data_IF_135795549711
#
_entry.id   IF_135795549711
#
_cell.length_a   1.000
_cell.length_b   1.000
_cell.length_c   1.000
_cell.angle_alpha   90.00
_cell.angle_beta   90.00
_cell.angle_gamma   90.00
#
_symmetry.space_group_name_H-M   'P 1'
#
loop_
_entity.id
_entity.type
_entity.pdbx_description
1 polymer ?
#
# COMPACT_ATOMS: atom_id res chain seq x y z
N UNK A 1 -35.95 -11.96 9.44
CA UNK A 1 -35.18 -12.24 9.80
C UNK A 1 -34.78 -11.06 10.94
N UNK A 2 -34.91 -11.06 12.14
CA UNK A 2 -34.11 -10.25 13.03
C UNK A 2 -33.24 -10.31 13.12
N UNK A 3 -32.28 -9.13 13.26
CA UNK A 3 -30.63 -9.27 13.63
C UNK A 3 -30.75 -9.14 15.28
N UNK A 4 -30.34 -9.95 15.66
CA UNK A 4 -30.23 -9.60 17.57
C UNK A 4 -28.59 -9.13 17.56
N UNK A 5 -28.45 -8.33 18.97
CA UNK A 5 -27.56 -7.68 19.18
C UNK A 5 -26.11 -8.22 19.65
N UNK A 6 -26.04 -9.75 19.95
CA UNK A 6 -24.79 -10.37 19.57
C UNK A 6 -24.38 -10.53 18.25
N UNK A 7 -25.28 -10.33 16.96
CA UNK A 7 -24.61 -10.87 15.76
C UNK A 7 -24.44 -9.22 15.02
N UNK A 8 -24.77 -8.51 15.97
CA UNK A 8 -23.74 -7.00 15.54
C UNK A 8 -22.74 -6.60 16.38
N UNK A 9 -22.71 -6.88 17.48
CA UNK A 9 -21.03 -7.26 17.86
C UNK A 9 -19.90 -7.70 17.09
N UNK A 10 -20.13 -9.36 16.21
CA UNK A 10 -19.57 -9.70 15.61
C UNK A 10 -18.93 -8.66 14.25
N UNK A 11 -19.80 -8.53 13.88
CA UNK A 11 -19.90 -7.87 12.59
C UNK A 11 -19.27 -6.18 12.68
N UNK A 12 -19.21 -5.92 14.37
CA UNK A 12 -18.43 -4.47 14.52
C UNK A 12 -16.97 -4.93 14.72
N UNK A 13 -16.89 -5.89 15.11
CA UNK A 13 -15.47 -6.69 15.27
C UNK A 13 -14.74 -6.85 13.61
N UNK A 14 -15.23 -7.29 13.27
CA UNK A 14 -14.77 -7.87 11.64
C UNK A 14 -14.89 -6.50 10.78
N UNK A 15 -15.51 -5.67 10.94
CA UNK A 15 -15.46 -4.12 10.15
C UNK A 15 -14.03 -3.24 10.87
N UNK A 16 -13.79 -2.93 12.41
CA UNK A 16 -12.81 -2.74 12.93
C UNK A 16 -11.42 -3.09 12.50
N UNK A 17 -11.10 -4.56 12.08
CA UNK A 17 -9.70 -5.74 11.52
C UNK A 17 -9.67 -4.94 10.40
N UNK A 18 -10.82 -4.95 9.46
CA UNK A 18 -10.65 -4.24 7.96
C UNK A 18 -10.19 -3.35 7.95
N UNK A 19 -10.72 -2.32 8.89
CA UNK A 19 -10.40 -0.53 8.69
C UNK A 19 -8.73 -0.65 9.01
N UNK A 20 -8.34 -1.81 10.08
CA UNK A 20 -6.59 -1.94 10.54
C UNK A 20 -5.74 -2.08 9.52
N UNK A 21 -6.32 -3.41 8.67
CA UNK A 21 -5.90 -3.90 7.59
C UNK A 21 -5.21 -2.59 6.50
N UNK A 22 -6.73 -2.20 6.21
CA UNK A 22 -6.47 -1.33 5.15
C UNK A 22 -5.62 -0.25 5.68
N UNK A 23 -5.71 0.54 6.32
CA UNK A 23 -4.72 1.48 7.24
C UNK A 23 -3.42 0.99 7.10
N UNK A 24 -3.10 -0.35 7.47
CA UNK A 24 -1.57 -1.12 7.65
C UNK A 24 -1.13 -1.20 6.09
N UNK A 25 -1.37 -1.69 5.01
CA UNK A 25 -1.64 -1.55 3.44
C UNK A 25 -1.29 -0.22 3.11
N UNK A 26 -1.83 0.49 3.38
CA UNK A 26 -1.59 2.00 2.80
C UNK A 26 -0.44 2.98 3.39
N UNK A 27 -0.05 2.23 4.39
CA UNK A 27 1.22 2.64 5.21
C UNK A 27 2.29 2.06 4.46
N UNK A 28 2.15 0.88 4.25
CA UNK A 28 3.37 -0.26 3.64
C UNK A 28 3.75 0.52 1.83
N UNK A 29 2.37 1.17 1.29
CA UNK A 29 2.16 1.34 0.22
C UNK A 29 2.83 3.10 0.20
N UNK A 30 2.94 3.84 0.90
CA UNK A 30 3.98 4.53 1.16
C UNK A 30 4.99 4.93 1.83
N UNK A 31 5.35 3.62 2.66
CA UNK A 31 6.33 3.54 2.53
C UNK A 31 7.74 3.00 1.92
N UNK A 32 7.33 1.97 0.72
CA UNK A 32 7.52 1.39 -0.59
C UNK A 32 7.90 2.36 -1.24
N UNK A 33 6.88 3.51 -1.86
CA UNK A 33 6.96 4.99 -2.70
C UNK A 33 8.23 5.45 -2.49
N UNK A 34 8.19 6.43 -0.65
CA UNK A 34 9.33 6.52 -0.48
C UNK A 34 10.71 6.07 -0.33
N UNK A 35 10.53 4.65 -0.17
CA UNK A 35 12.26 3.53 -0.78
C UNK A 35 12.48 3.80 -1.79
N UNK A 36 11.57 4.11 -3.02
CA UNK A 36 11.53 3.42 -4.77
C UNK A 36 12.25 4.68 -5.01
N UNK A 37 11.84 5.67 -4.00
CA UNK A 37 12.52 7.12 -4.65
C UNK A 37 14.36 7.50 -3.78
N UNK A 38 14.31 6.74 -2.33
CA UNK A 38 14.96 7.26 -2.20
C UNK A 38 16.45 6.02 -2.76
N UNK A 39 15.90 4.88 -3.21
CA UNK A 39 16.99 3.60 -4.28
C UNK A 39 16.99 4.23 -5.29
N UNK A 40 16.37 4.72 -6.23
CA UNK A 40 16.28 5.01 -6.96
C UNK A 40 17.23 6.39 -7.69
N UNK A 41 17.30 7.54 -6.53
CA UNK A 41 17.95 8.13 -6.24
C UNK A 41 19.65 8.28 -5.91
N UNK A 42 19.67 6.86 -5.19
CA UNK A 42 21.07 6.40 -4.50
C UNK A 42 21.86 5.69 -6.16
N UNK A 43 21.34 5.02 -6.93
CA UNK A 43 21.45 5.03 -8.34
C UNK A 43 21.77 5.77 -9.27
N UNK A 44 21.68 6.77 -9.43
CA UNK A 44 21.68 7.86 -9.89
C UNK A 44 20.81 7.69 -11.24
N UNK A 45 19.79 7.20 -10.79
CA UNK A 45 18.63 6.62 -11.99
C UNK A 45 17.62 7.66 -11.63
N UNK A 46 16.84 7.94 -12.81
CA UNK A 46 15.85 9.43 -12.99
C UNK A 46 15.03 8.77 -11.72
N UNK A 47 15.29 9.47 -10.38
CA UNK A 47 13.99 9.25 -9.20
C UNK A 47 12.38 9.68 -9.07
N UNK A 48 12.42 10.65 -10.24
CA UNK A 48 11.37 11.29 -10.16
C UNK A 48 10.47 10.35 -10.86
N UNK A 49 10.79 10.04 -12.02
CA UNK A 49 10.40 9.31 -12.96
C UNK A 49 9.62 7.82 -12.27
N UNK A 50 10.39 7.31 -11.42
CA UNK A 50 10.58 5.98 -10.83
C UNK A 50 9.38 5.82 -9.96
N UNK A 51 9.56 7.06 -8.98
CA UNK A 51 8.13 7.98 -8.09
C UNK A 51 7.08 7.98 -8.61
N UNK A 52 6.86 8.69 -9.88
CA UNK A 52 5.53 8.96 -10.86
C UNK A 52 5.25 7.61 -11.20
N UNK A 53 5.59 6.16 -12.01
CA UNK A 53 5.19 5.36 -12.28
C UNK A 53 4.36 4.60 -10.99
N UNK A 54 5.52 4.48 -9.93
CA UNK A 54 4.33 3.63 -8.89
C UNK A 54 3.51 4.55 -7.93
N UNK A 55 3.79 5.69 -8.01
CA UNK A 55 2.30 6.65 -7.87
C UNK A 55 1.29 6.61 -8.30
N UNK A 56 1.46 6.44 -10.04
CA UNK A 56 0.35 6.64 -10.90
C UNK A 56 -0.10 5.00 -11.36
N UNK A 57 0.60 3.89 -11.50
CA UNK A 57 0.30 2.57 -11.54
C UNK A 57 0.44 1.54 -9.94
N UNK A 58 0.00 2.31 -8.74
CA UNK A 58 0.63 2.04 -7.75
C UNK A 58 0.79 0.20 -7.10
N UNK A 59 0.48 -0.30 -6.98
CA UNK A 59 1.28 -1.60 -6.40
C UNK A 59 2.20 -2.26 -7.48
N UNK A 60 1.27 -1.97 -8.99
CA UNK A 60 2.02 -2.75 -10.12
C UNK A 60 3.23 -2.01 -10.66
N UNK A 61 2.97 -0.44 -10.11
CA UNK A 61 4.54 0.18 -10.25
C UNK A 61 5.75 0.30 -9.80
N UNK A 62 5.22 -0.38 -8.27
CA UNK A 62 6.18 -1.28 -7.41
C UNK A 62 7.13 -2.80 -7.65
N UNK A 63 6.35 -3.41 -8.04
CA UNK A 63 6.52 -4.61 -8.93
C UNK A 63 7.88 -4.03 -10.04
N UNK A 64 7.40 -3.69 -10.93
CA UNK A 64 7.94 -3.40 -12.30
C UNK A 64 9.32 -2.57 -11.37
N UNK A 65 9.59 -1.86 -11.08
CA UNK A 65 10.65 -0.89 -9.82
C UNK A 65 11.53 -2.65 -9.60
N UNK A 66 10.75 -2.99 -8.98
CA UNK A 66 11.74 -4.22 -7.72
C UNK A 66 12.13 -5.49 -9.53
N UNK A 67 11.46 -5.41 -10.92
CA UNK A 67 12.04 -6.18 -11.91
C UNK A 67 13.13 -5.38 -12.40
N UNK A 68 12.92 -4.02 -12.88
CA UNK A 68 13.91 -3.31 -13.45
C UNK A 68 15.66 -2.93 -12.63
N UNK A 69 15.32 -3.23 -11.07
CA UNK A 69 16.31 -3.11 -10.29
C UNK A 69 16.59 -3.78 -10.16
N UNK A 70 16.85 -5.38 -10.44
CA UNK A 70 17.74 -6.17 -11.11
C UNK A 70 18.59 -6.26 -12.37
#
# INVERSE_FOLDING_TARGET
MFFTIPDLDLFAGIWMIMIVVLIVTYVIFFLIAIWVYKDAKKRDMNAVVWLLIVLLTGCIGCIIYLVVRD
#
